data_IF_152349822999
#
_entry.id   IF_152349822999
#
_cell.length_a   1.000
_cell.length_b   1.000
_cell.length_c   1.000
_cell.angle_alpha   90.00
_cell.angle_beta   90.00
_cell.angle_gamma   90.00
#
_symmetry.space_group_name_H-M   'P 1'
#
loop_
_entity.id
_entity.type
_entity.pdbx_description
1 polymer ?
#
# COMPACT_ATOMS: atom_id res chain seq x y z
N UNK A 1 1.97 -16.89 -16.97
CA UNK A 1 3.63 -17.25 -17.73
C UNK A 1 4.37 -15.55 -17.82
N UNK A 2 4.24 -14.75 -17.71
CA UNK A 2 5.17 -13.61 -17.53
C UNK A 2 5.41 -13.62 -16.21
N UNK A 3 4.64 -13.03 -15.11
CA UNK A 3 4.69 -13.26 -13.81
C UNK A 3 5.32 -14.44 -12.83
N UNK A 4 5.26 -15.82 -13.80
CA UNK A 4 5.71 -17.11 -13.06
C UNK A 4 7.59 -16.79 -13.23
N UNK A 5 7.09 -16.79 -14.59
CA UNK A 5 9.12 -16.26 -15.44
C UNK A 5 9.73 -15.38 -14.52
N UNK A 6 9.25 -14.16 -13.95
CA UNK A 6 9.66 -13.17 -13.73
C UNK A 6 10.24 -13.70 -12.00
N UNK A 7 9.19 -14.01 -11.53
CA UNK A 7 9.39 -14.49 -10.00
C UNK A 7 10.45 -15.50 -9.72
N UNK A 8 10.29 -16.60 -10.79
CA UNK A 8 11.17 -17.58 -11.07
C UNK A 8 12.87 -16.81 -10.81
N UNK A 9 12.44 -16.06 -12.13
CA UNK A 9 13.98 -15.61 -12.25
C UNK A 9 14.93 -14.47 -11.29
N UNK A 10 13.91 -13.77 -10.61
CA UNK A 10 14.12 -12.91 -9.26
C UNK A 10 14.30 -14.42 -8.28
N UNK A 11 13.85 -15.54 -7.81
CA UNK A 11 14.26 -16.16 -6.90
C UNK A 11 15.91 -16.86 -7.38
N UNK A 12 16.04 -17.00 -8.41
CA UNK A 12 17.41 -17.41 -8.96
C UNK A 12 18.57 -16.52 -8.66
N UNK A 13 17.77 -15.51 -9.04
CA UNK A 13 19.25 -14.26 -8.89
C UNK A 13 18.79 -14.24 -7.55
N UNK A 14 17.97 -14.11 -6.75
CA UNK A 14 18.47 -14.16 -5.08
C UNK A 14 19.32 -15.33 -4.54
N UNK A 15 19.20 -16.11 -4.88
CA UNK A 15 20.06 -17.13 -4.62
C UNK A 15 21.59 -17.02 -5.11
N UNK A 16 21.80 -16.80 -6.13
CA UNK A 16 22.96 -16.78 -7.02
C UNK A 16 23.53 -15.55 -5.97
N UNK A 17 22.95 -14.44 -5.27
CA UNK A 17 23.52 -13.08 -4.96
C UNK A 17 23.90 -13.44 -3.11
N UNK A 18 23.62 -14.87 -3.03
CA UNK A 18 23.34 -15.30 -1.29
C UNK A 18 22.10 -14.96 -0.63
N UNK A 19 21.60 -14.34 -0.67
CA UNK A 19 20.27 -13.96 0.14
C UNK A 19 19.31 -14.41 0.42
N UNK A 20 19.62 -15.71 0.43
CA UNK A 20 18.53 -16.93 0.56
C UNK A 20 19.20 -17.80 1.40
N UNK A 21 20.68 -17.30 1.74
CA UNK A 21 21.58 -18.24 2.60
C UNK A 21 20.88 -18.33 4.26
N UNK A 22 20.25 -17.57 4.70
CA UNK A 22 19.32 -17.31 5.93
C UNK A 22 18.31 -17.67 5.85
N UNK A 23 17.77 -17.64 5.05
CA UNK A 23 15.85 -18.00 5.10
C UNK A 23 15.62 -17.84 3.45
N UNK A 24 15.07 -19.33 3.01
CA UNK A 24 14.57 -19.75 2.05
C UNK A 24 12.83 -19.33 1.74
N UNK A 25 12.45 -18.33 2.61
CA UNK A 25 11.42 -17.99 2.42
C UNK A 25 10.84 -16.63 1.81
N UNK A 26 10.16 -16.95 0.59
CA UNK A 26 9.44 -15.42 0.61
C UNK A 26 8.17 -15.63 0.19
N UNK A 27 8.26 -13.69 1.32
CA UNK A 27 6.71 -13.42 1.44
C UNK A 27 5.81 -13.10 -0.16
N UNK A 28 5.04 -13.29 -0.34
CA UNK A 28 3.84 -12.74 -1.23
C UNK A 28 2.49 -12.37 -0.51
N UNK A 29 2.70 -10.73 -1.28
CA UNK A 29 0.93 -10.27 -0.55
C UNK A 29 0.50 -9.36 -2.26
N UNK A 30 -0.40 -8.76 -1.96
CA UNK A 30 -1.07 -8.31 -3.52
C UNK A 30 -2.21 -7.42 -2.70
N UNK A 31 -2.28 -6.30 -3.84
CA UNK A 31 -3.88 -5.65 -3.75
C UNK A 31 -5.14 -6.33 -4.36
N UNK A 32 -5.94 -5.30 -4.05
CA UNK A 32 -7.61 -6.08 -4.13
C UNK A 32 -7.87 -5.65 -5.86
N UNK A 33 -6.48 -6.00 -6.81
CA UNK A 33 -7.01 -6.03 -8.27
C UNK A 33 -7.67 -7.54 -8.50
N UNK A 34 -8.57 -7.77 -9.76
CA UNK A 34 -9.17 -8.76 -10.03
C UNK A 34 -8.38 -9.97 -10.33
N UNK A 35 -7.35 -9.81 -10.83
CA UNK A 35 -5.72 -10.16 -11.75
C UNK A 35 -5.41 -10.99 -10.95
N UNK A 36 -5.11 -10.18 -9.50
CA UNK A 36 -4.02 -10.75 -8.17
C UNK A 36 -4.27 -12.35 -7.88
N UNK A 37 -5.29 -12.71 -8.43
CA UNK A 37 -5.19 -14.09 -7.93
C UNK A 37 -5.06 -15.34 -8.47
N UNK A 38 -4.86 -14.45 -9.79
CA UNK A 38 -4.04 -15.48 -11.38
C UNK A 38 -2.51 -15.07 -11.19
N UNK A 39 -1.99 -13.37 -11.10
CA UNK A 39 -0.93 -13.45 -10.83
C UNK A 39 -0.15 -14.31 -9.37
N UNK A 40 -1.10 -14.31 -8.34
CA UNK A 40 -1.04 -14.75 -7.16
C UNK A 40 -0.05 -16.00 -7.37
N UNK A 41 -0.86 -16.80 -8.10
CA UNK A 41 -0.74 -18.18 -8.20
C UNK A 41 0.30 -18.59 -9.18
N UNK A 42 0.76 -18.14 -10.03
CA UNK A 42 1.68 -17.58 -10.87
C UNK A 42 3.39 -17.20 -10.18
N UNK A 43 3.21 -16.10 -9.47
CA UNK A 43 4.05 -15.60 -8.21
C UNK A 43 4.02 -16.92 -7.88
N UNK A 44 3.63 -17.37 -7.07
CA UNK A 44 3.95 -18.41 -5.84
C UNK A 44 4.46 -20.12 -6.95
N UNK A 45 4.09 -20.57 -7.77
CA UNK A 45 4.52 -21.56 -8.82
C UNK A 45 6.10 -21.02 -8.96
N UNK A 46 6.23 -19.73 -9.33
CA UNK A 46 7.63 -19.68 -9.55
C UNK A 46 8.95 -19.71 -8.77
N UNK A 47 8.35 -19.22 -7.13
CA UNK A 47 8.98 -19.28 -6.17
C UNK A 47 9.41 -20.94 -5.78
N UNK A 48 8.19 -21.78 -5.99
CA UNK A 48 8.59 -23.37 -5.72
C UNK A 48 9.53 -23.84 -6.69
N UNK A 49 8.88 -23.39 -8.11
CA UNK A 49 10.05 -24.05 -9.10
C UNK A 49 11.59 -23.23 -8.98
N UNK A 50 11.70 -21.95 -8.32
CA UNK A 50 13.04 -21.85 -8.22
C UNK A 50 13.58 -22.53 -6.49
N UNK A 51 13.08 -23.21 -6.05
CA UNK A 51 13.39 -24.20 -4.91
C UNK A 51 13.31 -23.17 -3.67
N UNK A 52 12.63 -22.46 -3.61
CA UNK A 52 12.15 -21.67 -2.55
C UNK A 52 10.52 -21.80 -2.15
N UNK A 53 10.46 -21.36 -0.78
CA UNK A 53 9.03 -21.27 0.28
C UNK A 53 8.58 -20.13 0.22
N UNK A 54 7.43 -20.20 -0.31
CA UNK A 54 6.34 -18.58 -0.81
C UNK A 54 5.47 -19.17 0.69
N UNK A 55 5.20 -17.90 1.25
CA UNK A 55 4.53 -17.49 2.29
C UNK A 55 3.43 -16.33 1.98
N UNK A 56 2.33 -16.64 1.58
CA UNK A 56 1.11 -15.85 1.55
C UNK A 56 1.20 -15.12 2.63
N UNK A 57 0.71 -13.78 2.68
CA UNK A 57 0.07 -12.90 3.09
C UNK A 57 -1.35 -12.29 3.08
N UNK A 58 -2.09 -12.86 1.62
CA UNK A 58 -3.10 -12.25 1.59
C UNK A 58 -3.14 -10.53 0.94
N UNK A 59 -4.26 -10.04 0.47
CA UNK A 59 -4.66 -8.93 0.58
C UNK A 59 -4.21 -7.73 1.66
N UNK A 60 -2.73 -7.02 1.47
CA UNK A 60 -2.20 -6.26 2.38
C UNK A 60 -1.72 -4.96 1.63
N UNK A 61 -1.65 -4.02 2.59
CA UNK A 61 -0.60 -3.08 2.14
C UNK A 61 0.88 -3.32 1.78
N UNK A 62 1.34 -2.66 0.80
CA UNK A 62 2.61 -2.59 0.27
C UNK A 62 3.38 -2.60 2.00
N UNK A 63 3.44 -1.64 2.95
CA UNK A 63 4.45 -1.46 3.73
C UNK A 63 4.07 -2.66 4.79
N UNK A 64 2.91 -3.14 5.09
CA UNK A 64 2.78 -4.20 5.85
C UNK A 64 3.36 -6.39 4.98
N UNK A 65 2.90 -5.72 4.42
CA UNK A 65 3.86 -6.84 3.83
C UNK A 65 5.58 -6.96 3.54
N UNK A 66 5.99 -5.80 3.41
CA UNK A 66 7.44 -5.61 3.75
C UNK A 66 7.64 -5.31 5.58
N UNK A 67 7.02 -5.15 6.25
CA UNK A 67 6.95 -5.24 7.61
C UNK A 67 7.17 -6.82 7.78
N UNK A 68 6.46 -7.57 7.54
CA UNK A 68 5.92 -9.22 7.80
C UNK A 68 7.43 -9.38 7.03
N UNK A 69 7.82 -9.49 5.95
CA UNK A 69 9.37 -10.14 5.73
C UNK A 69 10.27 -9.76 6.65
N UNK A 70 10.18 -8.70 6.97
CA UNK A 70 11.53 -8.13 8.10
C UNK A 70 11.28 -9.04 9.43
N UNK A 71 10.01 -8.55 9.73
CA UNK A 71 9.38 -9.59 11.02
C UNK A 71 9.92 -10.93 11.29
N UNK A 72 9.70 -11.55 10.23
CA UNK A 72 10.24 -13.34 9.54
C UNK A 72 11.49 -13.28 9.54
N UNK A 73 12.18 -12.59 9.57
CA UNK A 73 13.27 -12.60 8.53
C UNK A 73 13.70 -13.37 7.16
N UNK A 74 12.38 -13.03 6.80
CA UNK A 74 12.30 -13.92 4.84
C UNK A 74 13.57 -12.93 4.07
N UNK A 75 13.93 -13.85 2.92
CA UNK A 75 14.70 -13.28 2.28
C UNK A 75 14.23 -12.06 1.48
N UNK A 76 13.26 -12.44 0.46
CA UNK A 76 12.49 -11.08 0.09
C UNK A 76 10.83 -10.81 0.81
N UNK A 77 10.37 -10.29 -0.13
CA UNK A 77 9.19 -10.17 -0.21
C UNK A 77 8.80 -9.60 -1.58
N UNK A 78 7.26 -10.02 -2.28
CA UNK A 78 7.29 -9.62 -3.71
C UNK A 78 5.70 -9.58 -3.31
N UNK A 79 5.03 -8.04 -3.73
CA UNK A 79 3.90 -7.24 -3.91
C UNK A 79 3.32 -7.32 -5.26
N UNK A 80 2.32 -8.31 -5.19
CA UNK A 80 1.66 -7.65 -6.90
C UNK A 80 0.63 -6.78 -6.63
N UNK A 81 1.21 -5.48 -7.45
CA UNK A 81 0.41 -4.35 -7.45
C UNK A 81 0.88 -3.78 -8.52
N UNK A 82 0.31 -2.62 -9.16
CA UNK A 82 0.25 -1.47 -10.16
C UNK A 82 -0.30 0.08 -9.23
N UNK A 83 0.12 0.08 -7.85
CA UNK A 83 -0.23 1.06 -7.14
C UNK A 83 -1.24 2.03 -7.54
N UNK A 84 -1.33 3.09 -7.78
CA UNK A 84 -2.25 4.03 -8.04
C UNK A 84 -2.87 4.36 -9.46
N UNK A 85 -2.08 2.89 -10.27
CA UNK A 85 -2.68 2.72 -11.71
C UNK A 85 -4.25 2.53 -11.31
N UNK A 86 -4.99 2.04 -13.12
CA UNK A 86 -6.23 2.03 -13.44
C UNK A 86 -6.23 0.45 -12.69
N UNK A 87 -7.44 -0.34 -12.58
CA UNK A 87 -7.48 -2.11 -12.46
C UNK A 87 -7.26 -2.96 -13.40
N UNK A 88 -6.71 -2.21 -14.34
CA UNK A 88 -6.57 -3.44 -15.55
C UNK A 88 -5.24 -3.65 -15.49
N UNK A 89 -4.53 -2.86 -14.55
CA UNK A 89 -2.90 -2.67 -15.03
C UNK A 89 -2.45 -3.55 -13.83
N UNK A 90 -1.38 -4.06 -13.54
CA UNK A 90 -0.99 -4.66 -12.63
C UNK A 90 0.36 -5.11 -12.89
N UNK A 91 1.73 -5.56 -11.53
CA UNK A 91 2.74 -5.34 -11.74
C UNK A 91 3.20 -6.02 -10.47
N UNK A 92 4.85 -6.06 -10.05
CA UNK A 92 5.44 -6.66 -9.17
C UNK A 92 6.52 -5.23 -8.49
N UNK A 93 6.23 -5.54 -7.34
CA UNK A 93 7.39 -4.61 -6.33
C UNK A 93 8.27 -5.77 -5.57
N UNK A 94 9.71 -5.27 -5.60
CA UNK A 94 10.55 -6.83 -4.54
C UNK A 94 11.20 -6.18 -3.74
N UNK A 95 11.39 -6.63 -2.34
CA UNK A 95 11.70 -6.01 -1.13
C UNK A 95 12.41 -7.12 -1.01
N UNK A 96 13.82 -6.63 -0.74
CA UNK A 96 14.59 -7.68 0.23
C UNK A 96 14.84 -7.57 1.80
N UNK A 97 15.41 -8.56 2.36
CA UNK A 97 15.23 -9.30 3.93
C UNK A 97 16.54 -8.69 4.09
N UNK A 98 17.48 -8.37 3.60
CA UNK A 98 18.61 -7.60 4.11
C UNK A 98 18.70 -6.17 4.03
N UNK A 99 19.36 -5.60 4.94
CA UNK A 99 18.84 -3.99 5.89
C UNK A 99 18.26 -2.83 4.79
N UNK A 100 18.14 -2.82 3.83
CA UNK A 100 17.75 -2.17 2.59
C UNK A 100 16.33 -2.67 1.64
N UNK A 101 15.82 -2.13 2.37
CA UNK A 101 14.12 -2.45 1.64
C UNK A 101 13.92 -2.59 0.07
N UNK A 102 14.84 -1.82 -0.69
CA UNK A 102 14.41 -1.21 -1.83
C UNK A 102 15.72 -2.20 -2.84
N UNK A 103 15.43 -2.56 -3.70
CA UNK A 103 16.26 -2.96 -4.88
C UNK A 103 17.42 -1.62 -5.21
N UNK A 104 18.45 -2.20 -5.14
CA UNK A 104 19.52 -1.22 -5.88
C UNK A 104 19.40 -1.18 -7.35
N UNK A 105 19.81 -0.14 -7.92
CA UNK A 105 20.27 0.14 -9.19
C UNK A 105 20.46 -1.36 -10.46
N UNK A 106 22.06 -1.72 -9.13
CA UNK A 106 22.37 -2.87 -10.40
C UNK A 106 21.73 -4.03 -10.08
N UNK A 107 20.77 -4.33 -8.73
CA UNK A 107 19.68 -5.37 -8.63
C UNK A 107 19.27 -5.24 -9.67
N UNK A 108 18.03 -4.58 -9.69
CA UNK A 108 17.40 -4.33 -10.49
C UNK A 108 17.45 -4.03 -12.32
N UNK A 109 18.93 -3.83 -12.59
CA UNK A 109 19.03 -3.75 -13.88
C UNK A 109 19.66 -5.29 -14.34
N UNK A 110 20.19 -6.08 -13.05
CA UNK A 110 20.09 -7.75 -13.17
C UNK A 110 18.92 -8.69 -13.41
N UNK A 111 18.08 -7.98 -12.70
CA UNK A 111 16.91 -8.22 -12.76
C UNK A 111 16.16 -8.44 -13.83
N UNK A 112 16.37 -6.95 -14.77
CA UNK A 112 15.59 -7.31 -16.18
C UNK A 112 16.66 -8.09 -17.40
N UNK A 113 17.95 -8.11 -16.87
CA UNK A 113 18.46 -9.17 -17.89
C UNK A 113 18.10 -10.56 -17.51
N UNK A 114 18.11 -10.81 -16.62
CA UNK A 114 18.53 -12.55 -16.13
C UNK A 114 17.21 -13.17 -16.26
N UNK A 115 16.23 -13.04 -16.89
CA UNK A 115 14.97 -13.18 -17.02
C UNK A 115 14.88 -13.87 -18.70
N UNK A 116 15.97 -13.42 -19.20
CA UNK A 116 16.01 -13.41 -20.72
C UNK A 116 17.44 -14.74 -20.90
N UNK A 117 18.37 -14.64 -19.93
CA UNK A 117 18.98 -15.61 -19.64
C UNK A 117 18.73 -16.79 -19.32
N UNK A 118 18.17 -17.54 -18.64
CA UNK A 118 17.23 -18.93 -17.70
C UNK A 118 16.85 -19.52 -18.58
N UNK A 119 17.03 -20.91 -18.65
CA UNK A 119 16.30 -21.68 -19.29
C UNK A 119 15.35 -21.64 -18.62
N UNK A 120 13.95 -21.37 -19.07
CA UNK A 120 12.46 -21.63 -18.78
C UNK A 120 12.47 -23.38 -18.12
N UNK A 121 12.20 -23.69 -16.74
CA UNK A 121 11.27 -24.73 -16.14
C UNK A 121 10.10 -25.19 -17.49
N UNK A 122 10.73 -26.28 -18.48
CA UNK A 122 8.88 -26.47 -18.88
C UNK A 122 8.03 -27.62 -18.21
N UNK A 123 8.48 -27.82 -16.46
CA UNK A 123 7.50 -28.52 -16.16
C UNK A 123 6.23 -27.90 -16.05
N UNK A 124 5.11 -28.62 -16.29
CA UNK A 124 3.91 -27.94 -15.65
C UNK A 124 3.28 -28.90 -14.91
N UNK A 125 4.63 -29.39 -13.63
CA UNK A 125 4.04 -30.31 -12.37
C UNK A 125 3.55 -29.18 -11.72
N UNK A 126 2.33 -30.06 -11.67
CA UNK A 126 1.03 -29.33 -10.79
C UNK A 126 1.86 -29.40 -9.16
N UNK A 127 2.74 -28.87 -8.95
CA UNK A 127 3.55 -28.67 -7.37
C UNK A 127 2.69 -28.30 -6.71
N UNK A 128 1.68 -29.25 -5.98
CA UNK A 128 0.96 -28.96 -4.70
C UNK A 128 2.19 -28.40 -3.47
N UNK A 129 2.03 -27.51 -2.97
CA UNK A 129 2.67 -27.00 -2.08
C UNK A 129 1.56 -26.50 -0.89
N UNK A 130 2.09 -27.16 0.05
CA UNK A 130 1.41 -26.40 1.62
C UNK A 130 2.05 -25.03 1.23
N UNK A 131 1.18 -24.13 0.90
CA UNK A 131 1.24 -22.79 0.59
C UNK A 131 1.44 -22.04 2.46
N UNK A 132 2.31 -21.81 3.66
CA UNK A 132 2.27 -21.39 4.33
C UNK A 132 1.12 -19.84 4.42
N UNK A 133 -0.04 -20.06 4.61
CA UNK A 133 -1.05 -18.46 5.26
C UNK A 133 -0.69 -18.10 6.19
N UNK A 134 0.35 -16.71 6.17
CA UNK A 134 0.51 -15.80 7.15
C UNK A 134 -0.45 -14.70 6.86
N UNK A 135 -1.68 -14.62 6.52
CA UNK A 135 -2.08 -13.63 6.40
C UNK A 135 -2.66 -12.42 7.36
N UNK A 136 -3.61 -13.88 8.65
CA UNK A 136 -3.94 -12.99 9.38
C UNK A 136 -2.61 -12.56 11.07
N UNK A 137 -1.56 -12.91 10.99
CA UNK A 137 -0.16 -12.62 11.18
C UNK A 137 0.13 -11.52 10.94
N UNK A 138 0.26 -11.73 9.95
CA UNK A 138 0.67 -10.23 9.17
C UNK A 138 -0.05 -9.02 9.11
N UNK A 139 -1.32 -8.92 9.05
CA UNK A 139 -2.41 -8.49 9.65
C UNK A 139 -2.22 -7.59 11.02
N UNK A 140 -2.05 -8.35 11.91
CA UNK A 140 -1.85 -8.14 13.33
C UNK A 140 -0.74 -7.65 13.79
N UNK A 141 0.31 -8.17 12.81
CA UNK A 141 1.67 -7.21 13.35
C UNK A 141 1.88 -6.12 12.92
N UNK A 142 1.24 -5.79 11.45
CA UNK A 142 1.17 -4.35 11.28
C UNK A 142 0.23 -3.24 12.30
N UNK A 143 -1.32 -3.93 12.59
CA UNK A 143 -2.00 -3.10 13.32
C UNK A 143 -1.20 -2.77 14.89
N UNK A 144 -0.19 -3.73 15.24
CA UNK A 144 0.26 -3.28 16.57
C UNK A 144 0.94 -2.53 16.20
N UNK A 145 2.06 -2.90 15.12
CA UNK A 145 2.83 -1.77 14.70
C UNK A 145 2.27 -0.75 14.59
N UNK A 146 1.63 -0.53 14.13
CA UNK A 146 0.53 1.27 14.05
C UNK A 146 0.55 1.68 15.34
N UNK A 147 -0.14 0.93 16.17
CA UNK A 147 -0.75 1.60 17.58
C UNK A 147 0.54 1.81 18.31
N UNK A 148 1.63 1.18 18.45
CA UNK A 148 2.75 1.50 19.18
C UNK A 148 3.34 3.14 19.28
N UNK A 149 2.85 3.84 18.24
CA UNK A 149 3.26 4.99 17.92
C UNK A 149 2.25 5.78 18.98
N UNK A 150 2.79 6.06 20.10
CA UNK A 150 1.60 6.72 21.31
C UNK A 150 1.68 8.57 20.62
N UNK A 151 2.38 9.34 20.07
CA UNK A 151 2.31 10.17 19.22
C UNK A 151 1.11 10.63 19.05
N UNK A 152 0.19 9.58 18.59
CA UNK A 152 -1.66 9.53 18.28
C UNK A 152 -2.13 10.21 19.68
N UNK A 153 -1.85 10.19 20.31
CA UNK A 153 -2.65 10.59 21.89
C UNK A 153 -2.76 11.85 22.09
N UNK A 154 -1.42 13.18 21.87
CA UNK A 154 -1.59 14.26 21.69
C UNK A 154 -2.11 14.96 20.72
N UNK A 155 -2.82 14.44 20.00
CA UNK A 155 -4.09 15.09 19.11
C UNK A 155 -5.11 14.97 19.30
N UNK A 156 -5.46 14.28 20.61
CA UNK A 156 -6.79 13.87 20.92
C UNK A 156 -7.22 14.96 22.47
N UNK A 157 -6.51 16.02 22.56
CA UNK A 157 -6.86 16.58 23.75
C UNK A 157 -8.21 17.70 23.86
N UNK A 158 -8.53 17.84 22.36
CA UNK A 158 -9.76 18.09 21.60
C UNK A 158 -10.70 17.53 20.82
N UNK A 159 -10.99 16.54 21.11
CA UNK A 159 -11.69 15.18 20.43
C UNK A 159 -12.98 15.70 20.12
N UNK A 160 -14.03 16.84 20.43
CA UNK A 160 -15.47 17.49 19.42
C UNK A 160 -14.66 18.09 18.34
N UNK A 161 -13.68 18.59 18.23
CA UNK A 161 -13.23 19.19 17.14
C UNK A 161 -12.92 18.73 15.84
N UNK A 162 -12.26 17.49 15.97
CA UNK A 162 -11.75 16.70 14.62
C UNK A 162 -12.82 15.91 14.48
N UNK A 163 -13.07 15.68 13.10
CA UNK A 163 -13.91 15.17 12.33
C UNK A 163 -12.89 14.09 10.80
N UNK A 164 -12.67 12.94 11.01
CA UNK A 164 -11.76 12.15 10.28
C UNK A 164 -12.61 11.08 9.41
N UNK A 165 -12.70 11.68 8.07
CA UNK A 165 -12.95 10.15 7.03
C UNK A 165 -11.78 9.65 6.50
N UNK A 166 -11.64 8.21 6.34
CA UNK A 166 -10.69 7.39 5.08
C UNK A 166 -11.84 7.14 3.46
N UNK A 167 -10.37 6.86 3.01
CA UNK A 167 -10.60 6.43 1.75
C UNK A 167 -9.29 5.87 1.50
N UNK A 168 -10.24 4.29 0.92
CA UNK A 168 -9.45 3.26 0.66
C UNK A 168 -8.90 2.71 -0.48
N UNK A 169 -9.36 3.83 -1.84
CA UNK A 169 -9.41 3.34 -2.91
C UNK A 169 -10.01 1.88 -3.37
N UNK A 170 -10.77 1.58 -2.67
CA UNK A 170 -11.22 0.22 -3.56
C UNK A 170 -9.85 -1.13 -2.81
N UNK A 171 -8.71 -0.13 -2.24
CA UNK A 171 -7.24 -0.87 -2.36
C UNK A 171 -6.97 -2.00 -0.98
N UNK A 172 -5.77 -2.17 -1.33
CA UNK A 172 -4.98 -2.91 0.63
C UNK A 172 -5.93 -2.09 1.62
N UNK A 173 -5.62 -0.94 1.64
CA UNK A 173 -5.76 -0.54 3.07
C UNK A 173 -7.32 -0.76 3.95
N UNK A 174 -8.51 -1.46 2.96
CA UNK A 174 -9.83 -1.54 3.40
C UNK A 174 -9.20 -2.74 4.20
N UNK A 175 -8.22 -3.74 4.38
CA UNK A 175 -8.33 -4.45 5.39
C UNK A 175 -7.84 -3.98 6.72
N UNK A 176 -6.99 -3.26 6.73
CA UNK A 176 -7.05 -2.70 8.12
C UNK A 176 -6.97 -1.34 8.29
N UNK A 177 -8.10 -0.24 7.88
CA UNK A 177 -9.11 0.61 8.10
C UNK A 177 -9.81 0.48 9.40
N UNK A 178 -10.31 -0.80 8.94
CA UNK A 178 -12.23 -0.91 9.91
C UNK A 178 -11.37 -1.49 11.76
N UNK A 179 -9.49 -1.75 11.34
CA UNK A 179 -9.01 -2.01 12.91
C UNK A 179 -8.12 -0.65 13.73
N UNK A 180 -8.73 0.51 12.87
CA UNK A 180 -8.39 1.74 13.92
C UNK A 180 -8.80 2.07 14.64
N UNK A 181 -8.00 2.12 15.92
CA UNK A 181 -9.28 2.61 17.42
C UNK A 181 -9.87 3.60 16.51
N UNK A 182 -10.67 3.04 17.73
CA UNK A 182 -12.38 5.16 17.78
C UNK A 182 -11.71 5.85 18.39
N UNK A 183 -10.59 5.75 19.15
CA UNK A 183 -9.94 7.11 19.79
C UNK A 183 -9.58 7.94 18.86
N UNK A 184 -9.15 7.41 17.34
CA UNK A 184 -8.89 8.11 16.42
C UNK A 184 -9.85 9.15 15.81
N UNK A 185 -11.42 8.97 16.18
CA UNK A 185 -12.05 9.49 15.90
C UNK A 185 -12.55 9.92 14.13
N UNK A 186 -11.87 8.37 13.81
CA UNK A 186 -12.66 8.21 11.90
C UNK A 186 -13.62 7.82 12.22
N UNK A 187 -14.66 8.68 11.33
CA UNK A 187 -16.12 8.85 11.53
C UNK A 187 -16.75 7.91 10.52
N UNK A 188 -16.10 7.51 9.55
CA UNK A 188 -16.61 7.20 8.04
C UNK A 188 -14.93 6.62 7.27
N UNK A 189 -15.36 5.32 7.05
CA UNK A 189 -14.51 4.58 5.70
C UNK A 189 -15.16 4.89 4.38
N UNK A 190 -14.73 5.19 3.59
CA UNK A 190 -15.16 5.47 2.51
C UNK A 190 -14.32 3.95 1.18
N UNK A 191 -14.91 4.03 0.13
CA UNK A 191 -14.00 2.75 -0.62
C UNK A 191 -13.23 2.04 -0.03
N UNK A 192 -13.61 0.83 1.18
CA UNK A 192 -13.19 0.01 1.96
C UNK A 192 -13.87 -1.40 1.97
N UNK A 193 -14.28 -1.46 0.16
CA UNK A 193 -14.84 -2.78 0.00
C UNK A 193 -13.86 -3.19 -1.29
N UNK A 194 -13.86 -4.19 -1.46
CA UNK A 194 -13.18 -5.26 -2.53
C UNK A 194 -14.23 -4.62 -4.03
N UNK A 195 -13.81 -3.99 -4.68
CA UNK A 195 -14.52 -4.03 -6.20
C UNK A 195 -13.27 -3.52 -7.37
N UNK A 196 -13.61 -4.20 -8.44
CA UNK A 196 -13.04 -3.76 -9.82
C UNK A 196 -12.56 -1.71 -10.01
N UNK A 197 -13.07 -1.12 -8.89
CA UNK A 197 -13.01 0.49 -9.10
C UNK A 197 -11.83 0.78 -8.45
N UNK A 198 -10.67 -0.52 -8.06
CA UNK A 198 -9.45 0.27 -7.29
C UNK A 198 -8.95 1.15 -8.35
N UNK A 199 -8.43 2.55 -7.22
CA UNK A 199 -8.29 3.74 -8.00
C UNK A 199 -9.09 4.77 -8.85
N UNK A 200 -10.46 4.18 -9.00
CA UNK A 200 -11.08 4.76 -9.54
C UNK A 200 -12.35 5.90 -9.01
N UNK A 201 -12.54 7.07 -9.01
CA UNK A 201 -12.91 7.93 -8.88
C UNK A 201 -12.89 8.47 -7.21
N UNK A 202 -11.58 7.80 -6.92
CA UNK A 202 -11.21 7.44 -5.37
C UNK A 202 -9.66 7.69 -4.85
N UNK A 203 -9.08 7.71 -3.78
CA UNK A 203 -7.69 7.43 -3.21
C UNK A 203 -6.95 8.33 -4.11
N UNK A 204 -5.59 8.22 -4.14
CA UNK A 204 -4.61 9.78 -4.25
C UNK A 204 -4.29 9.81 -5.88
N UNK A 205 -4.65 9.02 -6.99
CA UNK A 205 -4.40 8.67 -8.30
C UNK A 205 -5.23 10.20 -9.24
N UNK A 206 -6.65 10.37 -8.79
CA UNK A 206 -6.77 11.90 -9.12
C UNK A 206 -6.43 12.97 -8.97
N UNK A 207 -5.74 13.02 -7.32
CA UNK A 207 -5.17 14.29 -6.88
C UNK A 207 -3.93 14.49 -7.03
N UNK A 208 -2.97 14.00 -7.81
CA UNK A 208 -1.76 13.79 -7.91
C UNK A 208 -1.56 15.32 -8.60
N UNK A 209 -0.63 16.40 -8.14
CA UNK A 209 -0.39 17.80 -8.38
C UNK A 209 -1.08 18.59 -8.07
N UNK A 210 -1.91 18.04 -7.50
CA UNK A 210 -3.20 18.95 -7.10
C UNK A 210 -3.21 19.83 -5.62
N UNK A 211 -3.41 20.74 -5.22
CA UNK A 211 -2.68 21.61 -4.20
C UNK A 211 -4.00 22.04 -3.08
N UNK A 212 -4.83 22.65 -4.21
CA UNK A 212 -6.41 23.39 -3.36
C UNK A 212 -7.12 23.15 -4.24
N UNK A 213 -8.24 22.38 -4.03
CA UNK A 213 -9.69 22.35 -4.50
C UNK A 213 -11.04 23.40 -3.80
N UNK A 214 -12.15 23.59 -5.16
CA UNK A 214 -12.71 24.62 -4.83
C UNK A 214 -13.98 23.70 -5.04
N UNK A 215 -15.36 24.02 -4.45
CA UNK A 215 -16.65 23.49 -4.92
C UNK A 215 -16.59 23.22 -6.07
N UNK A 216 -16.91 24.54 -6.98
CA UNK A 216 -16.60 24.84 -8.48
C UNK A 216 -15.53 23.49 -9.57
N UNK A 217 -14.42 23.61 -8.71
CA UNK A 217 -13.26 22.42 -9.39
C UNK A 217 -14.23 21.21 -9.39
N UNK A 218 -14.95 20.58 -7.96
CA UNK A 218 -16.20 19.14 -8.23
C UNK A 218 -16.58 19.30 -9.25
N UNK A 219 -17.28 20.48 -9.51
CA UNK A 219 -18.99 20.38 -10.50
C UNK A 219 -18.60 19.99 -11.46
N UNK A 220 -16.95 20.83 -12.19
CA UNK A 220 -17.16 21.10 -13.51
C UNK A 220 -15.89 19.84 -13.87
N UNK A 221 -15.16 18.87 -13.23
CA UNK A 221 -13.73 17.87 -13.63
C UNK A 221 -14.22 16.18 -13.05
N UNK A 222 -13.08 15.71 -13.28
CA UNK A 222 -12.66 14.47 -13.19
C UNK A 222 -12.93 13.93 -11.86
N UNK A 223 -13.05 15.23 -10.47
CA UNK A 223 -13.89 14.39 -9.16
C UNK A 223 -15.28 14.82 -9.31
N UNK A 224 -15.47 15.05 -9.90
CA UNK A 224 -17.05 14.77 -9.99
C UNK A 224 -18.01 13.57 -9.24
N UNK A 225 -17.01 12.54 -8.89
CA UNK A 225 -17.75 10.94 -9.18
C UNK A 225 -17.13 10.79 -7.66
N UNK A 226 -15.78 11.44 -7.22
CA UNK A 226 -14.75 11.65 -5.85
C UNK A 226 -16.09 11.62 -4.62
N UNK A 227 -16.39 10.72 -4.21
CA UNK A 227 -17.33 10.19 -3.03
C UNK A 227 -16.63 11.20 -2.10
N UNK A 228 -15.74 11.16 -1.73
CA UNK A 228 -14.93 11.71 -0.40
C UNK A 228 -14.81 12.88 -0.18
N UNK A 229 -14.60 13.87 -1.71
CA UNK A 229 -14.50 15.05 -1.90
C UNK A 229 -15.84 15.81 -1.40
N UNK A 230 -16.40 15.06 -2.02
CA UNK A 230 -17.97 15.50 -1.93
C UNK A 230 -18.43 15.88 -0.46
N UNK A 231 -18.44 14.43 0.20
CA UNK A 231 -18.58 14.63 1.88
C UNK A 231 -17.54 15.37 2.62
N UNK A 232 -16.34 15.58 2.32
CA UNK A 232 -15.34 16.82 3.05
C UNK A 232 -16.09 17.77 2.92
N UNK A 233 -16.74 18.52 1.59
CA UNK A 233 -17.38 19.55 1.62
C UNK A 233 -18.96 19.61 2.42
N UNK A 234 -19.43 18.64 1.95
CA UNK A 234 -20.61 18.65 2.59
C UNK A 234 -20.54 19.01 4.12
N UNK A 235 -19.63 18.30 4.77
CA UNK A 235 -18.64 18.08 6.18
C UNK A 235 -18.64 19.44 6.46
N UNK A 236 -17.97 20.58 5.76
CA UNK A 236 -17.44 21.64 5.76
C UNK A 236 -18.92 22.92 6.12
N UNK A 237 -19.78 22.28 5.04
CA UNK A 237 -21.03 23.41 5.78
C UNK A 237 -21.95 23.12 6.18
N UNK A 238 -21.68 21.83 6.60
CA UNK A 238 -22.61 21.57 7.73
C UNK A 238 -22.27 21.87 8.89
N UNK A 239 -20.69 22.09 9.44
CA UNK A 239 -20.37 22.56 10.80
C UNK A 239 -19.22 23.05 10.64
N UNK A 240 -19.27 23.96 9.92
CA UNK A 240 -17.42 24.76 9.50
C UNK A 240 -16.90 25.07 11.03
N UNK A 241 -16.88 24.81 12.13
CA UNK A 241 -16.70 25.29 13.57
C UNK A 241 -15.41 23.76 13.77
N UNK A 242 -16.03 22.91 13.00
CA UNK A 242 -15.08 21.63 13.28
C UNK A 242 -13.59 21.77 11.93
N UNK A 243 -12.51 20.65 12.40
CA UNK A 243 -12.02 20.50 11.45
C UNK A 243 -11.78 19.14 11.08
N UNK A 244 -12.48 18.74 9.67
CA UNK A 244 -12.29 18.47 8.58
C UNK A 244 -11.26 18.05 8.09
N UNK A 245 -11.17 15.79 8.10
CA UNK A 245 -9.71 16.30 7.51
C UNK A 245 -10.07 14.72 6.71
N UNK A 246 -9.62 14.01 6.23
CA UNK A 246 -9.47 13.07 5.08
C UNK A 246 -8.36 12.00 4.87
N UNK A 247 -7.51 11.18 5.71
CA UNK A 247 -7.16 10.03 5.00
C UNK A 247 -7.39 9.49 3.41
N UNK A 248 -6.36 9.48 2.68
CA UNK A 248 -6.47 8.85 1.49
C UNK A 248 -5.58 8.16 0.74
N UNK A 249 -5.49 6.55 0.67
CA UNK A 249 -4.72 5.89 0.17
C UNK A 249 -4.63 5.58 -0.99
N UNK A 250 -4.13 5.32 -1.52
CA UNK A 250 -3.58 4.56 -3.21
C UNK A 250 -3.89 3.37 -2.96
N UNK A 251 -4.17 2.37 -3.89
CA UNK A 251 -4.58 1.04 -4.26
C UNK A 251 -3.63 -0.47 -3.35
N UNK A 252 -2.53 0.13 -3.18
CA UNK A 252 -1.71 -0.47 -2.65
C UNK A 252 -0.90 0.39 -1.16
N UNK A 253 -1.89 0.92 -0.76
CA UNK A 253 -1.38 1.77 0.78
C UNK A 253 0.16 2.30 1.07
N UNK A 254 0.83 2.02 0.18
CA UNK A 254 1.96 3.10 -0.05
C UNK A 254 2.08 4.61 0.33
N UNK A 255 1.18 5.20 -0.07
CA UNK A 255 1.17 6.81 -0.28
C UNK A 255 -0.51 6.81 0.76
N UNK A 256 -0.11 8.19 1.36
CA UNK A 256 -1.07 8.83 1.92
C UNK A 256 -1.10 10.03 1.91
N UNK A 257 -2.63 10.79 1.14
CA UNK A 257 -2.57 12.26 1.37
C UNK A 257 -3.46 12.75 2.22
N UNK A 258 -3.28 13.75 2.80
CA UNK A 258 -4.27 14.37 3.67
C UNK A 258 -5.19 15.60 3.10
N UNK A 259 -6.32 15.22 3.24
CA UNK A 259 -7.64 16.30 2.63
C UNK A 259 -7.79 17.40 4.11
N UNK A 260 -7.25 18.25 3.96
CA UNK A 260 -7.94 19.59 4.85
C UNK A 260 -9.12 20.44 4.51
N UNK A 261 -10.05 20.20 4.76
CA UNK A 261 -10.95 21.24 4.64
C UNK A 261 -10.82 22.71 5.81
N UNK A 262 -10.51 24.47 4.68
CA UNK A 262 -10.98 25.14 4.79
C UNK A 262 -11.58 26.09 5.12
N UNK A 263 -12.17 26.34 6.27
CA UNK A 263 -13.57 26.99 6.57
C UNK A 263 -13.94 28.55 6.39
N UNK A 264 -12.21 29.10 6.31
CA UNK A 264 -12.52 30.30 5.83
C UNK A 264 -12.25 30.62 4.47
N UNK A 265 -11.28 29.50 3.75
CA UNK A 265 -11.45 29.93 2.09
C UNK A 265 -12.24 28.68 1.74
N UNK A 266 -13.12 28.09 2.19
CA UNK A 266 -14.46 27.33 1.93
C UNK A 266 -14.22 26.23 0.50
N UNK A 267 -13.02 25.65 1.07
CA UNK A 267 -12.28 25.00 -0.01
C UNK A 267 -11.30 23.84 1.30
N UNK A 268 -10.71 23.04 -0.34
CA UNK A 268 -9.78 21.67 0.46
C UNK A 268 -8.40 21.98 0.24
N UNK A 269 -7.78 22.07 1.03
CA UNK A 269 -5.82 21.70 0.87
C UNK A 269 -5.89 20.51 0.55
N UNK A 270 -4.76 20.18 -0.19
CA UNK A 270 -4.10 18.58 -0.50
C UNK A 270 -2.99 18.60 0.10
N UNK A 271 -2.95 17.91 0.96
CA UNK A 271 -1.31 17.94 1.83
C UNK A 271 -0.69 16.66 0.65
N UNK A 272 0.22 16.31 0.11
CA UNK A 272 0.72 15.32 -0.38
C UNK A 272 1.62 14.74 0.17
N UNK A 273 2.66 13.43 0.22
CA UNK A 273 3.01 13.09 1.10
C UNK A 273 4.28 14.11 0.97
N UNK A 274 5.03 14.55 -0.11
CA UNK A 274 6.12 15.73 0.17
C UNK A 274 6.06 16.44 0.88
N UNK A 275 4.55 17.42 1.18
CA UNK A 275 3.94 18.43 1.99
C UNK A 275 4.11 17.69 3.31
N UNK A 276 3.45 16.32 3.80
CA UNK A 276 3.58 15.81 4.62
C UNK A 276 5.25 15.47 5.75
N UNK A 277 5.68 15.25 4.30
CA UNK A 277 7.13 14.63 4.96
C UNK A 277 7.94 16.22 5.48
N UNK A 278 7.63 17.10 4.94
CA UNK A 278 8.36 18.03 4.99
C UNK A 278 7.44 19.24 6.49
N UNK A 279 6.79 18.78 6.88
CA UNK A 279 5.93 19.06 8.19
C UNK A 279 6.18 18.14 9.14
N UNK A 280 6.46 16.85 9.14
CA UNK A 280 6.44 15.96 10.11
C UNK A 280 8.27 16.98 10.40
N UNK A 281 9.27 16.64 9.06
CA UNK A 281 11.04 17.06 9.24
C UNK A 281 10.89 18.20 10.06
N UNK A 282 9.79 19.08 9.98
CA UNK A 282 9.74 20.30 11.03
C UNK A 282 10.24 20.49 13.06
N UNK A 283 9.33 19.15 12.84
CA UNK A 283 8.76 18.82 14.08
C UNK A 283 9.86 17.14 14.86
N UNK A 284 10.70 16.90 13.61
CA UNK A 284 11.83 16.40 14.16
C UNK A 284 12.89 17.39 13.94
N UNK A 285 13.60 17.42 15.24
CA UNK A 285 15.19 17.86 15.41
C UNK A 285 15.75 16.67 14.44
N UNK A 286 16.08 16.88 12.73
CA UNK A 286 17.10 15.67 12.08
C UNK A 286 18.50 15.76 13.09
N UNK A 287 18.94 15.33 14.21
CA UNK A 287 20.05 14.86 15.10
C UNK A 287 20.66 14.77 13.21
N UNK A 288 21.68 15.43 12.90
CA UNK A 288 23.06 15.01 11.92
C UNK A 288 23.71 13.92 12.39
N UNK A 289 24.00 13.36 10.96
CA UNK A 289 24.85 12.17 11.39
C UNK A 289 26.56 12.03 12.26
#
# INVERSE_FOLDING_TARGET
EFFQLYTYSTCCLLRNIGLTEISNSIVVGWDSRDSSDIFNNAAMLGILQAGLKPCSVGILPTPAVALHMLSTQAAAAIVLTASHNPADQNGIKIFLGSSDLKLFPSVDQALTKFPLEQPWPLSNSSIFCDSCDESEAAKTDFIAHLLQNQDFEMILDQPESINIITDSAFGACQVIVQHFPKSWRIFQHYNADCSDEINRFSGVADLKGTRWLSEQHLRNSIWKNHKVLHQLFQNLQKNPKILHLSWIFDGDGDRCFILVADSFRQGIHVLSGDALMLLLSSKFELKSP
#
